data_IF_192074358772
#
_entry.id   IF_192074358772
#
_cell.length_a   1.000
_cell.length_b   1.000
_cell.length_c   1.000
_cell.angle_alpha   90.00
_cell.angle_beta   90.00
_cell.angle_gamma   90.00
#
_symmetry.space_group_name_H-M   'P 1'
#
loop_
_entity.id
_entity.type
_entity.pdbx_description
1 polymer ?
#
# COMPACT_ATOMS: atom_id res chain seq x y z
N UNK A 1 24.32 -37.49 4.39
CA UNK A 1 25.08 -36.59 5.32
C UNK A 1 24.51 -35.15 5.60
N UNK A 2 23.51 -35.18 6.28
CA UNK A 2 22.75 -33.70 6.02
C UNK A 2 22.85 -33.14 7.33
N UNK A 3 23.05 -31.43 7.29
CA UNK A 3 23.31 -30.78 8.54
C UNK A 3 22.15 -30.52 9.31
N UNK A 4 22.27 -30.67 10.48
CA UNK A 4 21.10 -30.38 11.60
C UNK A 4 20.18 -28.91 11.39
N UNK A 5 19.23 -28.59 10.95
CA UNK A 5 17.68 -27.83 11.24
C UNK A 5 18.38 -26.44 12.34
N UNK A 6 18.89 -25.16 11.92
CA UNK A 6 19.11 -24.52 12.94
C UNK A 6 17.96 -23.75 13.89
N UNK A 7 16.73 -23.85 12.92
CA UNK A 7 15.32 -23.66 13.72
C UNK A 7 14.81 -24.57 15.01
N UNK A 8 15.38 -25.91 14.70
CA UNK A 8 15.60 -26.36 16.01
C UNK A 8 15.93 -26.27 17.54
N UNK A 9 16.84 -25.74 17.27
CA UNK A 9 17.77 -24.83 18.50
C UNK A 9 17.54 -23.58 18.95
N UNK A 10 16.68 -22.93 18.17
CA UNK A 10 15.91 -21.89 18.81
C UNK A 10 14.60 -22.32 19.33
N UNK A 11 13.64 -22.82 18.94
CA UNK A 11 12.32 -23.88 19.23
C UNK A 11 12.56 -24.12 21.06
N UNK A 12 13.81 -24.92 21.29
CA UNK A 12 13.84 -25.37 22.19
C UNK A 12 14.96 -24.62 22.94
N UNK A 13 15.12 -23.94 22.82
CA UNK A 13 15.90 -23.03 24.02
C UNK A 13 14.67 -21.87 24.17
N UNK A 14 13.68 -21.93 23.47
CA UNK A 14 12.38 -20.77 23.47
C UNK A 14 11.44 -21.82 25.25
N UNK A 15 11.31 -22.80 24.57
CA UNK A 15 10.74 -23.98 25.17
C UNK A 15 11.36 -24.32 26.63
N UNK A 16 12.89 -24.39 26.62
CA UNK A 16 13.23 -24.80 28.28
C UNK A 16 13.08 -23.17 28.85
N UNK A 17 13.55 -22.09 28.44
CA UNK A 17 13.28 -20.60 29.24
C UNK A 17 11.68 -21.00 29.69
N UNK A 18 10.70 -21.05 28.81
CA UNK A 18 9.66 -21.50 29.18
C UNK A 18 9.00 -22.51 30.70
N UNK A 19 9.82 -23.60 30.35
CA UNK A 19 9.77 -24.48 31.16
C UNK A 19 10.11 -24.31 32.36
N UNK A 20 11.67 -23.72 32.36
CA UNK A 20 12.20 -23.05 33.91
C UNK A 20 11.25 -21.81 34.54
N UNK A 21 10.71 -20.80 33.43
CA UNK A 21 9.66 -20.03 34.30
C UNK A 21 8.34 -20.71 35.01
N UNK A 22 7.89 -21.71 34.01
CA UNK A 22 6.61 -22.44 34.74
C UNK A 22 6.96 -23.74 35.98
N UNK A 23 8.24 -24.03 36.45
CA UNK A 23 8.77 -24.30 36.99
C UNK A 23 9.21 -23.71 38.08
N UNK A 24 9.73 -22.73 38.31
CA UNK A 24 10.21 -21.68 39.49
C UNK A 24 8.85 -20.97 40.12
N UNK A 25 7.75 -20.87 39.04
CA UNK A 25 6.17 -20.16 39.22
C UNK A 25 5.79 -21.18 40.41
N UNK A 26 6.02 -22.77 40.03
CA UNK A 26 4.72 -24.12 40.50
C UNK A 26 5.99 -24.46 41.76
N UNK A 27 7.13 -23.61 42.17
CA UNK A 27 7.85 -24.13 43.49
C UNK A 27 7.58 -23.10 44.02
N UNK A 28 6.93 -21.71 44.12
CA UNK A 28 6.63 -21.01 44.95
C UNK A 28 5.10 -20.78 45.67
N UNK A 29 4.28 -22.17 45.09
CA UNK A 29 2.89 -22.38 45.71
C UNK A 29 2.41 -23.32 45.99
N UNK A 30 3.59 -24.47 46.69
CA UNK A 30 3.45 -25.95 47.61
C UNK A 30 3.90 -25.70 49.01
N UNK A 31 3.29 -25.93 49.73
CA UNK A 31 3.59 -25.86 51.26
C UNK A 31 3.74 -27.41 51.20
N UNK A 32 5.63 -27.65 51.32
CA UNK A 32 5.90 -28.63 51.99
C UNK A 32 5.05 -29.27 53.12
N UNK A 33 4.03 -29.99 53.33
CA UNK A 33 3.98 -31.37 54.69
C UNK A 33 5.30 -31.89 55.34
N UNK A 34 4.92 -31.84 56.19
CA UNK A 34 5.82 -31.64 57.61
C UNK A 34 6.36 -33.24 57.59
N UNK A 35 7.70 -33.18 57.48
CA UNK A 35 8.38 -33.95 58.44
C UNK A 35 9.19 -33.15 59.68
N UNK A 36 8.67 -33.36 60.89
CA UNK A 36 9.10 -33.34 61.71
C UNK A 36 10.79 -33.74 62.68
N UNK A 37 11.65 -32.60 63.15
CA UNK A 37 12.81 -32.56 63.72
C UNK A 37 13.34 -31.32 63.94
N UNK A 38 13.28 -30.93 65.09
CA UNK A 38 13.36 -30.17 65.96
C UNK A 38 14.40 -28.98 66.10
N UNK A 39 14.71 -28.24 65.26
CA UNK A 39 15.19 -27.18 64.52
C UNK A 39 14.58 -25.66 64.74
N UNK A 40 15.10 -24.67 65.15
CA UNK A 40 15.05 -23.13 65.54
C UNK A 40 13.97 -22.64 64.10
N UNK A 41 12.90 -22.08 64.40
CA UNK A 41 12.01 -21.66 63.14
C UNK A 41 13.11 -20.53 62.37
N UNK A 42 13.29 -20.98 61.29
CA UNK A 42 13.83 -20.23 59.99
C UNK A 42 12.61 -19.35 59.97
N UNK A 43 13.42 -18.55 60.01
CA UNK A 43 12.52 -16.86 59.75
C UNK A 43 12.60 -16.25 58.17
N UNK A 44 11.81 -17.06 57.53
CA UNK A 44 11.20 -17.22 56.07
C UNK A 44 10.76 -15.85 55.35
N UNK A 45 11.57 -15.06 55.19
CA UNK A 45 11.51 -13.87 54.51
C UNK A 45 10.21 -13.90 53.50
N UNK A 46 9.43 -13.72 54.09
CA UNK A 46 7.76 -12.79 52.91
C UNK A 46 8.52 -12.00 51.53
N UNK A 47 8.73 -13.00 50.66
CA UNK A 47 9.25 -12.19 48.97
C UNK A 47 7.59 -12.07 49.07
N UNK A 48 7.27 -10.12 49.50
CA UNK A 48 6.23 -9.58 49.00
C UNK A 48 6.29 -9.60 47.54
N UNK A 49 4.95 -10.53 46.67
CA UNK A 49 5.05 -10.54 45.54
C UNK A 49 4.39 -9.55 45.13
N UNK A 50 4.70 -8.25 44.68
CA UNK A 50 4.24 -6.98 44.19
C UNK A 50 2.98 -7.18 43.23
N UNK A 51 1.65 -7.34 43.00
CA UNK A 51 0.72 -7.75 41.84
C UNK A 51 1.19 -6.92 40.74
N UNK A 52 1.38 -7.29 39.48
CA UNK A 52 1.56 -6.41 38.51
C UNK A 52 -0.27 -5.99 38.78
N UNK A 53 0.04 -4.11 38.24
CA UNK A 53 -0.53 -3.67 38.09
C UNK A 53 -1.64 -3.76 37.30
N UNK A 54 -1.24 -4.37 35.72
CA UNK A 54 -2.09 -4.76 34.80
C UNK A 54 -2.09 -6.39 34.22
N UNK A 55 -3.46 -6.72 34.09
CA UNK A 55 -3.70 -8.00 34.37
C UNK A 55 -4.77 -8.04 33.12
N UNK A 56 -4.15 -8.93 31.91
CA UNK A 56 -5.35 -9.32 31.17
C UNK A 56 -6.64 -10.34 31.12
N UNK A 57 -7.42 -10.00 30.80
CA UNK A 57 -8.83 -11.08 31.13
C UNK A 57 -8.26 -12.26 31.20
N UNK A 58 -7.85 -12.99 30.53
CA UNK A 58 -6.92 -13.95 30.36
C UNK A 58 -6.48 -14.83 31.87
N UNK A 59 -5.77 -13.54 32.60
CA UNK A 59 -4.92 -14.11 33.82
C UNK A 59 -6.42 -13.50 35.04
N UNK A 60 -6.85 -12.97 34.73
CA UNK A 60 -7.91 -12.27 35.96
C UNK A 60 -9.09 -13.72 35.92
N UNK A 61 -9.16 -14.75 34.70
CA UNK A 61 -10.41 -15.58 35.11
C UNK A 61 -9.81 -16.42 36.33
N UNK A 62 -8.50 -16.42 36.70
CA UNK A 62 -8.18 -17.48 37.90
C UNK A 62 -8.47 -16.16 40.00
N UNK A 63 -8.46 -15.23 39.17
CA UNK A 63 -8.03 -14.10 40.49
C UNK A 63 -9.69 -14.07 41.06
N UNK A 64 -10.67 -14.03 40.22
CA UNK A 64 -12.18 -14.04 41.00
C UNK A 64 -13.11 -12.93 40.33
N UNK A 65 -13.89 -12.94 40.40
CA UNK A 65 -14.99 -11.88 39.60
C UNK A 65 -15.14 -10.59 39.25
N UNK A 66 -14.62 -10.43 40.62
CA UNK A 66 -14.55 -8.60 40.41
C UNK A 66 -13.07 -8.12 39.55
N UNK A 67 -11.95 -8.54 39.61
CA UNK A 67 -10.85 -8.84 38.68
C UNK A 67 -11.25 -9.26 37.31
N UNK A 68 -12.21 -10.03 37.22
CA UNK A 68 -12.28 -10.05 35.57
C UNK A 68 -13.34 -8.74 34.84
N UNK A 69 -14.05 -8.25 35.86
CA UNK A 69 -14.87 -7.30 35.44
C UNK A 69 -14.31 -5.57 35.27
N UNK A 70 -13.05 -5.48 36.19
CA UNK A 70 -12.21 -4.75 36.06
C UNK A 70 -11.35 -4.68 34.73
N UNK A 71 -10.80 -6.02 34.97
CA UNK A 71 -9.87 -6.49 33.30
C UNK A 71 -10.65 -6.45 32.56
N UNK A 72 -11.81 -6.41 31.94
CA UNK A 72 -12.91 -6.30 30.85
C UNK A 72 -12.98 -5.03 30.83
N UNK A 73 -13.34 -3.85 31.31
CA UNK A 73 -13.51 -2.65 31.29
C UNK A 73 -12.04 -1.72 30.47
N UNK A 74 -10.84 -2.35 31.45
CA UNK A 74 -9.83 -1.34 30.53
C UNK A 74 -9.78 -1.88 29.33
N UNK A 75 -9.47 -2.95 28.97
CA UNK A 75 -9.57 -3.77 27.63
C UNK A 75 -10.40 -3.36 26.74
N UNK A 76 -11.61 -3.26 27.01
CA UNK A 76 -12.94 -2.46 26.31
C UNK A 76 -12.55 -0.87 25.88
N UNK A 77 -11.85 0.42 27.05
CA UNK A 77 -11.56 1.32 26.65
C UNK A 77 -9.95 1.29 25.96
N UNK A 78 -9.69 0.24 25.83
CA UNK A 78 -7.78 0.30 25.18
C UNK A 78 -8.46 -0.14 23.22
N UNK A 79 -9.50 -0.99 23.41
CA UNK A 79 -9.84 -1.29 22.05
C UNK A 79 -10.76 0.00 21.48
N UNK A 80 -11.49 0.51 22.13
CA UNK A 80 -12.06 1.73 22.36
C UNK A 80 -11.16 2.99 21.76
N UNK A 81 -10.17 3.54 22.23
CA UNK A 81 -9.34 4.27 21.66
C UNK A 81 -8.56 3.61 20.61
N UNK A 82 -8.13 2.63 20.62
CA UNK A 82 -7.41 1.83 19.13
C UNK A 82 -8.37 2.34 18.06
N UNK A 83 -9.84 1.78 18.12
CA UNK A 83 -10.95 2.40 17.20
C UNK A 83 -10.45 3.77 16.80
N UNK A 84 -10.76 4.60 18.07
CA UNK A 84 -10.79 6.00 17.34
C UNK A 84 -9.24 6.38 16.84
N UNK A 85 -8.14 5.99 17.21
CA UNK A 85 -6.92 6.23 16.86
C UNK A 85 -6.75 5.83 15.04
N UNK A 86 -7.58 4.42 14.76
CA UNK A 86 -7.74 4.36 13.47
C UNK A 86 -8.46 5.40 12.57
N UNK A 87 -9.72 5.24 13.44
CA UNK A 87 -10.74 6.00 12.40
C UNK A 87 -10.36 7.53 12.44
N UNK A 88 -9.45 8.48 13.09
CA UNK A 88 -8.57 9.45 12.87
C UNK A 88 -7.66 9.26 11.65
N UNK A 89 -6.76 8.16 11.67
CA UNK A 89 -5.68 7.39 11.13
C UNK A 89 -6.55 7.85 8.99
N UNK A 90 -7.89 6.84 9.21
CA UNK A 90 -8.57 6.62 8.14
C UNK A 90 -9.09 7.77 8.02
N UNK A 91 -9.54 8.53 8.80
CA UNK A 91 -10.03 10.24 8.03
C UNK A 91 -9.61 11.20 7.83
N UNK A 92 -8.75 11.44 8.60
CA UNK A 92 -7.20 12.44 8.47
C UNK A 92 -7.06 12.75 6.80
N UNK A 93 -6.63 12.17 6.32
CA UNK A 93 -6.15 12.29 4.68
C UNK A 93 -7.21 12.76 3.99
N UNK A 94 -8.72 12.38 4.60
CA UNK A 94 -9.68 12.84 3.27
C UNK A 94 -10.48 13.90 3.56
N UNK A 95 -10.16 14.89 2.76
CA UNK A 95 -11.17 15.99 2.91
C UNK A 95 -11.51 16.30 1.50
N UNK A 96 -12.69 17.28 1.78
CA UNK A 96 -13.67 17.29 0.57
C UNK A 96 -12.89 18.41 -0.81
N UNK A 97 -11.99 18.40 -0.46
CA UNK A 97 -11.10 19.17 -1.26
C UNK A 97 -10.06 18.23 -2.93
N UNK A 98 -9.98 17.14 -1.98
CA UNK A 98 -9.70 15.87 -2.33
C UNK A 98 -10.44 15.19 -4.19
N UNK A 99 -11.31 15.87 -3.88
CA UNK A 99 -12.74 15.39 -4.51
C UNK A 99 -13.05 16.50 -5.60
N UNK A 100 -12.87 17.41 -5.27
CA UNK A 100 -13.12 18.70 -6.32
C UNK A 100 -12.25 18.86 -7.08
N UNK A 101 -10.91 18.36 -6.56
CA UNK A 101 -9.15 18.58 -7.34
C UNK A 101 -9.53 17.73 -8.48
N UNK A 102 -9.92 16.34 -7.81
CA UNK A 102 -9.54 15.15 -9.16
C UNK A 102 -11.25 15.66 -10.12
N UNK A 103 -12.33 15.91 -9.53
CA UNK A 103 -13.61 16.31 -10.63
C UNK A 103 -12.65 17.67 -11.83
N UNK A 104 -11.93 18.56 -10.78
CA UNK A 104 -11.63 19.56 -12.23
C UNK A 104 -10.42 18.94 -13.00
N UNK A 105 -9.63 17.92 -12.55
CA UNK A 105 -8.94 17.10 -13.06
C UNK A 105 -9.41 16.51 -14.73
N UNK A 106 -10.23 15.56 -13.91
CA UNK A 106 -11.27 15.02 -14.95
C UNK A 106 -11.75 15.93 -15.97
N UNK A 107 -12.38 16.68 -15.53
CA UNK A 107 -13.65 17.85 -16.24
C UNK A 107 -12.37 18.50 -17.06
N UNK A 108 -11.45 18.57 -16.83
CA UNK A 108 -10.34 19.09 -17.98
C UNK A 108 -9.57 18.26 -18.97
N UNK A 109 -9.23 17.21 -19.00
CA UNK A 109 -8.89 16.27 -19.41
C UNK A 109 -9.42 15.14 -20.01
N UNK A 110 -10.74 14.95 -19.30
CA UNK A 110 -11.92 13.73 -20.40
C UNK A 110 -12.91 14.39 -20.61
N UNK A 111 -13.29 15.60 -19.93
CA UNK A 111 -14.73 15.80 -20.08
C UNK A 111 -14.93 16.80 -21.10
N UNK A 112 -13.69 17.58 -21.30
CA UNK A 112 -13.70 18.97 -22.18
C UNK A 112 -13.57 18.28 -23.78
N UNK A 113 -14.16 18.48 -24.91
CA UNK A 113 -14.43 18.69 -25.64
C UNK A 113 -12.70 19.23 -26.51
N UNK A 114 -12.38 18.90 -27.73
CA UNK A 114 -11.59 18.97 -29.04
C UNK A 114 -11.92 19.35 -29.61
N UNK A 115 -11.46 19.42 -31.07
CA UNK A 115 -11.55 19.56 -32.55
C UNK A 115 -10.81 18.90 -33.16
N UNK A 116 -11.97 17.72 -33.85
CA UNK A 116 -10.72 16.91 -35.11
C UNK A 116 -10.52 17.14 -36.23
N UNK A 117 -9.58 16.98 -36.73
CA UNK A 117 -9.61 17.04 -38.68
C UNK A 117 -10.89 17.28 -39.29
N UNK A 118 -11.78 16.49 -38.52
CA UNK A 118 -13.33 16.41 -40.07
C UNK A 118 -14.10 17.90 -38.88
N UNK A 119 -13.42 18.44 -37.89
CA UNK A 119 -14.25 19.59 -37.51
C UNK A 119 -15.33 19.30 -36.59
N UNK A 120 -15.14 18.24 -35.90
CA UNK A 120 -16.62 17.95 -34.76
C UNK A 120 -15.51 17.68 -33.30
N UNK A 121 -16.10 18.01 -32.77
CA UNK A 121 -16.06 18.26 -31.29
C UNK A 121 -16.09 16.75 -30.61
N UNK A 122 -15.27 16.07 -30.34
CA UNK A 122 -15.21 14.76 -29.17
C UNK A 122 -14.93 14.50 -27.98
N UNK A 123 -15.18 14.08 -27.30
CA UNK A 123 -14.38 14.41 -25.73
C UNK A 123 -13.45 13.11 -25.84
N UNK A 124 -12.26 12.90 -24.96
CA UNK A 124 -11.25 11.74 -24.47
C UNK A 124 -11.68 10.57 -24.59
N UNK A 125 -13.42 10.10 -24.29
CA UNK A 125 -13.76 9.28 -23.67
C UNK A 125 -14.37 8.63 -25.50
N UNK A 126 -14.63 9.34 -26.35
CA UNK A 126 -14.95 9.07 -27.64
C UNK A 126 -14.19 9.05 -28.81
N UNK A 127 -12.69 9.00 -28.28
CA UNK A 127 -11.56 8.43 -29.80
C UNK A 127 -11.86 7.37 -29.67
N UNK A 128 -11.62 7.05 -31.34
CA UNK A 128 -12.06 5.66 -31.84
C UNK A 128 -10.77 5.38 -32.60
N UNK A 129 -9.70 6.29 -33.15
CA UNK A 129 -9.03 6.29 -33.91
C UNK A 129 -7.78 6.60 -33.57
N UNK A 130 -5.80 6.02 -34.37
CA UNK A 130 -5.00 6.52 -33.70
C UNK A 130 -4.90 8.07 -34.19
N UNK A 131 -4.98 8.32 -34.95
CA UNK A 131 -5.73 10.07 -35.92
C UNK A 131 -6.14 10.96 -34.75
N UNK A 132 -7.06 10.45 -34.45
CA UNK A 132 -8.17 11.44 -32.98
C UNK A 132 -7.42 11.46 -31.94
N UNK A 133 -6.81 10.41 -31.03
CA UNK A 133 -5.51 10.28 -30.24
C UNK A 133 -4.37 11.25 -30.59
N UNK A 134 -3.84 11.21 -31.65
CA UNK A 134 -2.29 12.36 -31.97
C UNK A 134 -3.00 13.42 -31.61
N UNK A 135 -4.58 14.24 -32.59
CA UNK A 135 -4.59 15.42 -32.25
C UNK A 135 -5.18 15.69 -30.61
N UNK A 136 -5.75 14.39 -29.94
CA UNK A 136 -6.04 15.01 -28.52
C UNK A 136 -4.82 15.44 -27.50
N UNK A 137 -3.93 14.56 -27.99
CA UNK A 137 -2.53 14.96 -27.49
C UNK A 137 -1.68 16.47 -27.65
N UNK A 138 -1.91 16.63 -29.18
CA UNK A 138 -1.46 18.31 -29.51
C UNK A 138 -2.49 19.30 -29.62
N UNK A 139 -3.68 19.29 -29.33
CA UNK A 139 -4.59 20.06 -29.72
C UNK A 139 -5.18 20.18 -27.67
N UNK A 140 -5.37 19.22 -27.30
CA UNK A 140 -5.48 19.36 -26.22
C UNK A 140 -5.12 18.89 -24.31
N UNK A 141 -4.06 18.10 -24.69
CA UNK A 141 -3.46 17.53 -23.54
C UNK A 141 -2.10 18.67 -23.28
N UNK A 142 -1.28 18.70 -24.57
CA UNK A 142 -0.43 19.49 -24.18
C UNK A 142 -1.15 21.00 -23.57
N UNK A 143 -1.17 21.54 -24.25
CA UNK A 143 -2.04 23.04 -24.30
C UNK A 143 -2.34 23.13 -22.81
N UNK A 144 -3.54 22.23 -22.19
CA UNK A 144 -3.97 21.98 -21.08
C UNK A 144 -2.54 21.94 -19.79
N UNK A 145 -1.46 21.09 -19.92
CA UNK A 145 -0.59 20.78 -19.05
C UNK A 145 0.36 21.92 -18.96
N UNK A 146 0.46 22.20 -20.36
CA UNK A 146 1.56 23.89 -20.29
C UNK A 146 0.57 25.23 -20.45
N UNK A 147 0.30 25.73 -19.64
CA UNK A 147 -0.66 26.41 -19.80
C UNK A 147 0.13 27.95 -19.34
N UNK A 148 0.35 28.97 -20.46
CA UNK A 148 1.64 29.78 -20.85
C UNK A 148 0.84 31.30 -19.63
N UNK A 149 -0.65 31.02 -18.57
CA UNK A 149 -1.09 32.61 -17.80
C UNK A 149 -1.51 31.91 -16.58
N UNK A 150 -0.10 32.09 -15.89
CA UNK A 150 -0.18 32.96 -14.70
C UNK A 150 -1.30 33.77 -13.87
N UNK A 151 -2.01 33.76 -12.51
CA UNK A 151 -2.83 34.92 -11.98
C UNK A 151 -1.96 36.51 -12.22
N UNK A 152 -0.49 36.12 -12.20
CA UNK A 152 -0.03 37.87 -11.67
C UNK A 152 0.49 37.80 -13.43
N UNK A 153 0.25 38.76 -14.26
CA UNK A 153 0.91 39.26 -15.17
C UNK A 153 2.18 39.72 -14.74
N UNK A 154 2.50 40.36 -13.81
CA UNK A 154 4.23 40.74 -13.33
C UNK A 154 5.41 40.42 -13.03
N UNK A 155 4.41 38.78 -12.36
CA UNK A 155 5.39 37.92 -11.82
C UNK A 155 5.43 36.70 -12.92
N UNK A 156 6.02 37.09 -13.97
CA UNK A 156 6.73 36.04 -14.90
C UNK A 156 8.11 35.28 -14.13
N UNK A 157 8.65 36.02 -13.35
CA UNK A 157 9.92 35.85 -12.59
C UNK A 157 10.07 34.63 -12.21
N UNK A 158 9.02 33.22 -11.80
CA UNK A 158 9.69 31.92 -12.16
C UNK A 158 8.60 31.71 -12.93
N UNK A 159 9.88 31.85 -14.15
CA UNK A 159 10.50 30.77 -15.74
C UNK A 159 10.00 29.34 -15.46
N UNK A 160 10.29 29.03 -13.89
CA UNK A 160 10.51 27.26 -13.63
C UNK A 160 8.83 27.01 -13.20
N UNK A 161 8.29 27.68 -12.84
CA UNK A 161 6.52 27.24 -11.97
C UNK A 161 5.61 27.09 -13.23
N UNK A 162 5.47 26.06 -13.19
CA UNK A 162 4.32 25.29 -14.84
C UNK A 162 3.12 25.09 -13.77
N UNK A 163 2.05 26.40 -13.46
CA UNK A 163 1.26 26.03 -12.60
C UNK A 163 -0.29 25.48 -13.50
N UNK A 164 -0.84 24.24 -13.47
CA UNK A 164 -2.10 23.77 -13.94
C UNK A 164 -3.14 23.91 -12.76
N UNK A 165 -4.15 24.66 -13.64
CA UNK A 165 -5.42 25.08 -13.28
C UNK A 165 -5.13 26.32 -12.13
N UNK A 166 -4.44 27.35 -12.42
CA UNK A 166 -3.87 28.16 -11.92
C UNK A 166 -3.23 28.36 -10.61
N UNK A 167 -3.26 27.44 -9.84
CA UNK A 167 -2.87 26.92 -8.21
C UNK A 167 -2.24 25.42 -8.30
N UNK A 168 -2.69 24.76 -9.13
CA UNK A 168 -1.61 23.22 -8.52
C UNK A 168 -0.17 23.41 -9.73
N UNK A 169 1.04 23.01 -9.48
CA UNK A 169 2.06 22.60 -9.47
C UNK A 169 2.25 21.30 -10.13
N UNK A 170 2.78 21.89 -11.29
CA UNK A 170 3.44 20.29 -11.95
C UNK A 170 4.62 19.91 -11.27
N UNK A 171 5.03 18.21 -11.39
CA UNK A 171 6.09 17.97 -10.65
C UNK A 171 6.95 17.84 -11.85
N UNK A 172 7.64 17.63 -12.05
CA UNK A 172 9.09 16.80 -13.37
C UNK A 172 7.70 17.66 -15.05
N UNK A 173 8.16 16.64 -15.71
CA UNK A 173 7.55 16.29 -17.31
C UNK A 173 6.93 15.27 -17.35
N UNK A 174 5.69 14.91 -18.16
CA UNK A 174 4.68 14.25 -18.38
C UNK A 174 5.82 13.29 -19.23
N UNK A 175 5.65 11.86 -19.31
CA UNK A 175 6.15 10.47 -19.60
C UNK A 175 5.26 10.12 -20.73
N UNK A 176 5.16 9.56 -21.91
CA UNK A 176 4.66 8.70 -22.40
C UNK A 176 5.50 7.40 -22.47
N UNK A 177 4.60 5.98 -22.64
CA UNK A 177 4.75 4.85 -23.04
C UNK A 177 4.19 3.71 -23.60
N UNK A 178 4.72 3.74 -24.58
CA UNK A 178 4.42 2.79 -25.69
C UNK A 178 5.03 0.91 -25.30
N UNK A 179 3.61 0.21 -25.71
CA UNK A 179 4.35 -1.32 -25.55
C UNK A 179 3.55 -1.84 -26.98
N UNK A 180 4.75 -2.92 -27.46
CA UNK A 180 4.09 -3.42 -28.82
C UNK A 180 4.46 -4.69 -28.83
N UNK A 181 3.41 -5.58 -29.68
CA UNK A 181 3.19 -6.76 -29.77
C UNK A 181 4.50 -6.98 -30.57
N UNK A 182 5.19 -8.47 -30.96
CA UNK A 182 5.57 -8.97 -32.10
C UNK A 182 5.09 -9.40 -33.58
N UNK A 183 6.05 -9.23 -34.35
CA UNK A 183 5.07 -9.24 -35.58
C UNK A 183 4.86 -11.14 -35.96
N UNK A 184 5.48 -11.72 -34.86
CA UNK A 184 5.38 -13.68 -35.22
C UNK A 184 4.46 -13.65 -34.19
N UNK A 185 3.41 -12.77 -33.35
CA UNK A 185 2.50 -13.35 -32.15
C UNK A 185 1.36 -14.47 -32.55
N UNK A 186 1.09 -14.12 -33.62
CA UNK A 186 0.40 -15.29 -34.27
C UNK A 186 0.45 -16.15 -35.80
N UNK A 187 -0.61 -17.26 -35.03
CA UNK A 187 -0.27 -18.03 -37.07
C UNK A 187 -1.42 -17.83 -37.37
N UNK A 188 -1.11 -17.67 -38.84
CA UNK A 188 -1.90 -17.54 -39.56
C UNK A 188 -2.03 -18.50 -40.44
N UNK A 189 -3.12 -19.06 -41.02
CA UNK A 189 -3.59 -20.48 -41.74
C UNK A 189 -2.70 -20.19 -43.03
N UNK A 190 -1.81 -21.50 -43.77
CA UNK A 190 -1.46 -21.26 -45.23
C UNK A 190 -1.90 -20.39 -46.22
N UNK A 191 -3.52 -21.09 -46.16
CA UNK A 191 -3.96 -20.49 -47.17
C UNK A 191 -4.07 -18.71 -47.33
N UNK A 192 -3.79 -18.05 -46.32
CA UNK A 192 -3.91 -16.29 -46.16
C UNK A 192 -2.46 -16.08 -46.13
N UNK A 193 -1.03 -16.38 -45.99
CA UNK A 193 0.29 -16.22 -45.93
C UNK A 193 0.23 -15.48 -47.36
N UNK A 194 -0.06 -15.58 -48.25
CA UNK A 194 -0.52 -14.99 -49.40
C UNK A 194 -0.41 -13.17 -49.16
N UNK A 195 -1.52 -12.99 -48.63
CA UNK A 195 -2.20 -11.67 -48.24
C UNK A 195 -1.53 -10.81 -46.94
N UNK A 196 -1.06 -11.71 -45.63
CA UNK A 196 -1.16 -11.21 -44.47
C UNK A 196 0.22 -12.00 -44.30
N UNK A 197 1.34 -10.66 -44.60
CA UNK A 197 2.90 -10.99 -44.38
C UNK A 197 3.41 -10.99 -42.73
N UNK A 198 2.45 -10.21 -41.87
CA UNK A 198 2.85 -9.54 -40.44
C UNK A 198 1.58 -10.14 -40.08
N UNK A 199 1.68 -10.40 -38.61
CA UNK A 199 0.27 -11.03 -37.82
C UNK A 199 0.56 -10.20 -36.38
N UNK A 200 -0.05 -9.79 -35.44
CA UNK A 200 -0.10 -8.86 -34.35
C UNK A 200 -1.06 -9.59 -33.37
N UNK A 201 -1.01 -10.62 -32.75
CA UNK A 201 -2.25 -10.99 -31.78
C UNK A 201 -2.12 -9.73 -30.67
N UNK A 202 -3.41 -10.28 -29.57
CA UNK A 202 -3.61 -9.66 -28.22
C UNK A 202 -2.06 -9.52 -27.51
N UNK A 203 -1.82 -8.39 -26.63
CA UNK A 203 -0.86 -8.52 -26.26
C UNK A 203 -1.12 -9.49 -24.92
N UNK A 204 0.38 -10.30 -24.97
CA UNK A 204 0.91 -10.89 -23.88
C UNK A 204 2.34 -10.50 -23.25
N UNK A 205 2.44 -10.57 -22.53
CA UNK A 205 4.06 -9.74 -21.47
C UNK A 205 5.36 -10.77 -21.94
N UNK A 206 5.02 -11.82 -22.51
CA UNK A 206 5.84 -12.87 -23.31
C UNK A 206 5.88 -12.74 -24.65
N UNK A 207 5.13 -12.21 -25.53
CA UNK A 207 5.49 -11.68 -26.35
C UNK A 207 5.42 -10.52 -26.98
N UNK A 208 5.61 -9.52 -26.05
CA UNK A 208 6.22 -8.29 -26.11
C UNK A 208 7.53 -8.14 -27.25
N UNK A 209 7.54 -7.17 -27.72
CA UNK A 209 8.47 -6.72 -29.02
C UNK A 209 8.77 -5.88 -27.85
N UNK A 210 10.62 -6.54 -27.99
CA UNK A 210 11.88 -5.63 -27.23
C UNK A 210 13.07 -5.10 -28.24
N UNK A 211 13.03 -5.89 -29.40
CA UNK A 211 13.67 -5.27 -30.75
C UNK A 211 13.74 -4.06 -30.88
N UNK A 212 15.41 -3.54 -31.20
CA UNK A 212 14.82 -2.14 -31.53
C UNK A 212 13.96 -1.60 -32.60
N UNK A 213 13.45 -0.19 -32.78
CA UNK A 213 11.96 -0.05 -33.66
C UNK A 213 12.52 1.18 -34.46
N UNK A 214 12.07 1.23 -35.57
CA UNK A 214 12.09 2.73 -36.41
C UNK A 214 13.92 3.27 -36.57
N UNK A 215 14.08 4.59 -37.13
CA UNK A 215 15.54 5.23 -37.00
C UNK A 215 16.95 4.92 -36.02
N UNK A 216 16.23 3.82 -34.62
CA UNK A 216 17.36 3.70 -33.80
C UNK A 216 17.80 4.98 -33.21
N UNK A 217 17.07 6.05 -32.99
CA UNK A 217 17.79 7.02 -31.72
C UNK A 217 17.10 6.38 -30.37
N UNK A 218 17.84 6.67 -29.60
CA UNK A 218 17.97 5.62 -27.72
C UNK A 218 16.70 5.80 -27.20
N UNK A 219 15.39 7.14 -27.53
CA UNK A 219 14.55 7.17 -26.75
C UNK A 219 13.53 7.53 -27.06
N UNK A 220 13.41 6.45 -28.12
CA UNK A 220 11.91 6.84 -28.56
C UNK A 220 11.29 5.26 -28.99
#
# INVERSE_FOLDING_TARGET
>A
MSKPDERDKWTRFSEEHEQIRFDDVRRTVLPKTAIDTGKAPYQGTRTIIKRPKWITRSIAEELGREYILLATCYEILIYFAFVVCVCISVMGPHSTYNFYLTKGLHAQFVDKAFNTMNGMEITFSDIHSAGDFWMYLENHFVPSIFWGYTYDPKNVEDENTMNIMFENMILGVPRIRQVKARNDSCEVHDYFLRYFRSCFDTYYSYEADREDFGPGEPTA
#
